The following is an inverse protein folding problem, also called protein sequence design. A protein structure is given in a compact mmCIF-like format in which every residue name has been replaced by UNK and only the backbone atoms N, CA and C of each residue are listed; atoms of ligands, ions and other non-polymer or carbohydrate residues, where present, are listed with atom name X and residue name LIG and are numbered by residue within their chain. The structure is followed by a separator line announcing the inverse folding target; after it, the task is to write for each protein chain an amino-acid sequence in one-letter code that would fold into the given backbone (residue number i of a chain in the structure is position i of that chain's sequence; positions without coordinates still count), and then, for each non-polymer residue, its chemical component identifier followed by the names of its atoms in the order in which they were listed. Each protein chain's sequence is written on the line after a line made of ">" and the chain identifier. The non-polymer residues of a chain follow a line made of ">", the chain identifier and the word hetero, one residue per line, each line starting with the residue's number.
data_IF_767643097586
#
_entry.id   IF_767643097586
#
_cell.length_a   1.000
_cell.length_b   1.000
_cell.length_c   1.000
_cell.angle_alpha   90.00
_cell.angle_beta   90.00
_cell.angle_gamma   90.00
#
_symmetry.space_group_name_H-M   'P 1'
#
loop_
_entity.id
_entity.type
_entity.pdbx_description
1 polymer ?
#
# COMPACT_ATOMS: atom_id res chain seq x y z
N UNK A 1 -9.20 12.01 8.55
CA UNK A 1 -9.64 11.36 7.93
C UNK A 1 -9.95 10.31 8.16
N UNK A 2 -11.02 8.76 7.85
CA UNK A 2 -10.80 7.84 8.05
C UNK A 2 -10.46 6.75 6.64
N UNK A 3 -9.31 6.29 6.95
CA UNK A 3 -8.73 5.89 5.86
C UNK A 3 -8.61 3.90 5.68
N UNK A 4 -9.05 3.96 4.71
CA UNK A 4 -9.28 1.91 4.69
C UNK A 4 -7.83 1.65 4.00
N UNK A 5 -7.04 0.76 4.76
CA UNK A 5 -6.00 0.19 3.88
C UNK A 5 -6.35 -1.46 3.94
N UNK A 6 -6.44 -1.88 2.55
CA UNK A 6 -6.12 -2.99 1.63
C UNK A 6 -4.94 -3.76 2.35
N UNK A 7 -4.81 -4.70 2.93
CA UNK A 7 -3.77 -5.29 3.74
C UNK A 7 -3.28 -5.55 4.84
N UNK A 8 -2.19 -6.57 5.17
CA UNK A 8 -1.92 -6.57 6.74
C UNK A 8 -0.53 -7.10 6.80
N UNK A 9 0.61 -6.79 5.85
CA UNK A 9 2.09 -6.84 5.92
C UNK A 9 2.86 -5.56 6.80
N UNK A 10 3.77 -5.83 6.81
CA UNK A 10 4.89 -4.47 7.25
C UNK A 10 4.13 -2.74 6.66
N UNK A 11 4.18 -3.22 5.56
CA UNK A 11 4.11 -1.69 4.40
C UNK A 11 2.27 -1.42 5.45
N UNK A 12 1.49 -2.27 5.10
CA UNK A 12 0.35 -1.97 5.92
C UNK A 12 -0.07 -1.28 7.21
N UNK A 13 0.60 -2.25 8.58
CA UNK A 13 1.08 -1.90 9.25
C UNK A 13 1.46 -0.63 9.86
N UNK A 14 2.90 -0.10 9.13
CA UNK A 14 3.52 1.26 9.06
C UNK A 14 2.61 2.15 8.81
N UNK A 15 1.80 2.23 7.86
CA UNK A 15 1.00 3.26 6.96
C UNK A 15 -0.12 3.03 8.34
N UNK A 16 -0.74 2.23 8.62
CA UNK A 16 -1.67 2.60 9.64
C UNK A 16 -0.98 3.41 11.23
N UNK A 17 -0.23 2.83 11.62
CA UNK A 17 0.92 3.59 12.25
C UNK A 17 1.05 4.70 12.15
N UNK A 18 1.44 5.37 10.99
CA UNK A 18 1.82 7.02 10.53
C UNK A 18 0.78 7.51 10.25
N UNK A 19 -0.66 7.13 10.10
CA UNK A 19 -1.99 7.60 9.96
C UNK A 19 -2.57 7.61 11.23
N UNK A 20 -2.32 6.59 11.86
CA UNK A 20 -2.75 7.36 13.15
C UNK A 20 -2.00 8.05 14.32
N UNK A 21 -0.40 8.14 14.18
CA UNK A 21 0.25 8.99 14.63
C UNK A 21 -0.11 10.36 14.46
N UNK A 22 -0.51 10.60 12.99
CA UNK A 22 -1.15 12.26 12.48
C UNK A 22 -2.49 12.18 12.86
N UNK A 23 -3.47 11.14 13.44
CA UNK A 23 -4.41 11.94 13.90
C UNK A 23 -5.86 11.76 13.15
N UNK A 24 -5.59 10.26 11.85
CA UNK A 24 -6.01 10.08 11.17
C UNK A 24 -6.93 8.43 11.80
N UNK A 25 -8.13 8.27 11.04
CA UNK A 25 -8.70 6.82 11.34
C UNK A 25 -8.07 5.35 11.01
N UNK A 26 -7.34 5.23 10.50
CA UNK A 26 -6.88 3.78 9.54
C UNK A 26 -8.20 2.44 10.10
N UNK A 27 -8.46 1.86 8.91
CA UNK A 27 -9.24 0.46 8.91
C UNK A 27 -8.35 -0.37 8.07
N UNK A 28 -7.54 -1.23 9.05
CA UNK A 28 -7.06 -2.29 7.81
C UNK A 28 -7.91 -3.85 7.87
N UNK A 29 -7.48 -3.78 7.14
CA UNK A 29 -8.59 -5.36 6.17
C UNK A 29 -7.27 -6.49 5.44
N UNK A 30 -7.36 -7.36 6.08
CA UNK A 30 -6.92 -8.51 5.37
C UNK A 30 -7.86 -9.86 4.68
N UNK A 31 -7.85 -10.45 3.57
CA UNK A 31 -8.86 -11.62 3.04
C UNK A 31 -9.08 -12.43 3.79
N UNK A 32 -7.91 -13.20 4.42
CA UNK A 32 -7.55 -14.26 5.30
C UNK A 32 -8.18 -13.75 7.11
N UNK A 33 -7.88 -12.25 7.28
CA UNK A 33 -7.84 -12.24 8.89
C UNK A 33 -6.65 -12.47 9.46
N UNK A 34 -5.90 -13.72 9.32
CA UNK A 34 -5.05 -14.18 10.23
C UNK A 34 -4.30 -13.38 10.77
N UNK A 35 -3.69 -12.32 9.61
CA UNK A 35 -2.59 -11.64 10.06
C UNK A 35 -3.22 -10.18 11.01
N UNK A 36 -4.45 -9.78 11.13
CA UNK A 36 -4.89 -8.65 11.92
C UNK A 36 -6.01 -9.40 12.78
N UNK A 37 -5.88 -10.53 13.33
CA UNK A 37 -6.93 -11.51 14.34
C UNK A 37 -6.37 -10.82 15.87
N UNK A 38 -5.24 -10.56 16.07
CA UNK A 38 -5.07 -9.85 17.27
C UNK A 38 -4.96 -8.53 17.68
N UNK A 39 -5.12 -7.56 16.63
CA UNK A 39 -5.84 -6.59 16.44
C UNK A 39 -6.93 -6.16 16.61
N UNK A 40 -7.60 -7.03 15.83
CA UNK A 40 -9.76 -7.43 15.92
C UNK A 40 -9.77 -7.91 17.49
N UNK A 41 -9.03 -8.51 18.06
CA UNK A 41 -9.27 -8.92 19.74
C UNK A 41 -9.04 -7.84 20.40
N UNK A 42 -7.92 -6.67 20.17
CA UNK A 42 -8.14 -5.64 20.96
C UNK A 42 -6.94 -5.45 21.60
N UNK A 43 -5.88 -6.11 20.80
CA UNK A 43 -3.96 -6.07 21.26
C UNK A 43 -3.84 -4.64 20.07
N UNK A 44 -3.29 -3.56 21.07
CA UNK A 44 -2.44 -2.37 19.83
C UNK A 44 -1.66 -2.94 19.06
N UNK A 45 -1.69 -1.98 17.67
CA UNK A 45 -0.47 -1.97 16.28
C UNK A 45 0.18 -0.90 17.18
N UNK A 46 1.31 -1.61 17.36
CA UNK A 46 3.09 -0.73 17.54
C UNK A 46 3.49 -0.61 16.51
N UNK A 47 4.22 0.39 16.44
CA UNK A 47 4.83 0.64 15.28
C UNK A 47 6.42 1.43 16.21
N UNK A 48 7.74 1.16 15.74
CA UNK A 48 9.18 1.51 16.26
C UNK A 48 9.86 1.92 15.32
N UNK A 49 10.77 3.13 15.79
CA UNK A 49 11.75 2.96 14.46
C UNK A 49 11.41 4.64 13.94
N UNK A 50 10.98 4.77 12.70
CA UNK A 50 11.02 5.82 11.63
C UNK A 50 9.08 6.28 11.84
N UNK A 51 8.37 5.41 12.58
CA UNK A 51 7.38 5.95 13.13
C UNK A 51 7.13 4.93 14.81
N UNK A 52 6.56 6.00 15.11
CA UNK A 52 6.55 5.65 17.03
C UNK A 52 5.07 5.98 16.90
N UNK A 53 4.36 4.77 17.34
CA UNK A 53 2.91 4.27 17.72
C UNK A 53 2.52 3.22 18.31
N UNK A 54 2.15 3.81 19.73
CA UNK A 54 1.00 2.32 20.10
C UNK A 54 -0.13 2.88 20.47
N UNK A 55 -1.09 1.63 19.92
CA UNK A 55 -2.58 2.03 20.17
C UNK A 55 -3.40 1.46 19.55
N UNK A 56 -4.60 1.76 19.51
CA UNK A 56 -6.01 1.21 18.81
C UNK A 56 -6.10 1.20 17.43
N UNK A 57 -6.55 -0.02 16.63
CA UNK A 57 -6.77 0.61 15.27
C UNK A 57 -8.07 -0.37 14.68
N UNK A 58 -8.55 0.16 14.05
CA UNK A 58 -10.02 -0.48 13.56
C UNK A 58 -9.89 -1.39 12.46
N UNK A 59 -10.10 -2.44 12.75
CA UNK A 59 -10.43 -3.75 11.83
C UNK A 59 -11.69 -3.76 11.00
N UNK A 60 -11.52 -4.14 9.90
CA UNK A 60 -12.83 -4.24 9.12
C UNK A 60 -12.84 -6.20 8.94
N UNK A 61 -14.17 -6.30 8.44
CA UNK A 61 -14.43 -7.86 8.63
C UNK A 61 -14.31 -8.25 7.19
N UNK A 62 -14.83 -7.60 6.40
CA UNK A 62 -14.69 -7.90 4.59
C UNK A 62 -14.46 -6.67 4.26
N UNK A 63 -14.18 -6.86 2.55
CA UNK A 63 -13.95 -5.97 1.50
C UNK A 63 -14.72 -4.74 1.51
N UNK A 64 -16.48 -4.74 1.89
CA UNK A 64 -17.09 -3.59 2.13
C UNK A 64 -17.11 -2.69 3.12
N UNK A 65 -16.99 -3.31 4.49
CA UNK A 65 -16.36 -2.48 5.77
C UNK A 65 -15.27 -1.70 5.12
N UNK A 66 -14.57 -2.51 5.04
CA UNK A 66 -12.82 -1.69 4.41
C UNK A 66 -13.03 -0.26 3.36
N UNK A 67 -13.96 -0.15 2.82
CA UNK A 67 -13.89 0.62 1.92
C UNK A 67 -15.40 2.14 1.68
N UNK A 68 -16.57 1.38 2.47
CA UNK A 68 -17.62 1.72 2.55
C UNK A 68 -17.85 3.47 3.32
N UNK A 69 -17.64 3.30 4.32
CA UNK A 69 -17.09 4.41 5.06
C UNK A 69 -16.17 5.19 5.36
N UNK A 70 -15.14 5.13 4.33
CA UNK A 70 -13.78 5.98 4.41
C UNK A 70 -13.95 7.15 3.50
N UNK A 71 -12.98 8.01 3.66
CA UNK A 71 -12.78 8.94 2.84
C UNK A 71 -11.41 8.57 1.60
N UNK A 72 -10.85 7.65 1.82
CA UNK A 72 -9.71 7.00 0.74
C UNK A 72 -10.08 5.68 1.29
N UNK A 73 -8.89 4.85 -0.13
CA UNK A 73 -7.98 3.67 0.12
C UNK A 73 -7.45 3.62 -0.43
N UNK A 74 -6.36 2.78 0.61
CA UNK A 74 -4.71 2.38 0.36
C UNK A 74 -4.72 1.16 0.24
N UNK A 75 -4.28 0.56 -1.21
CA UNK A 75 -4.02 -0.88 -1.45
C UNK A 75 -2.49 -1.23 -1.07
N UNK A 76 -2.15 -1.73 -0.03
CA UNK A 76 -0.87 -2.23 0.54
C UNK A 76 -0.38 -3.46 0.68
N UNK A 77 -0.57 -4.16 -0.40
CA UNK A 77 -0.21 -5.43 -0.66
C UNK A 77 0.82 -5.86 -1.59
N UNK A 78 1.02 -6.74 -2.00
CA UNK A 78 2.36 -6.78 -3.00
C UNK A 78 0.98 -7.18 -4.29
N UNK A 79 1.66 -7.37 -5.57
CA UNK A 79 0.86 -7.45 -6.72
C UNK A 79 0.30 -8.34 -7.08
N UNK A 80 0.85 -9.64 -6.89
CA UNK A 80 -0.36 -10.75 -6.95
C UNK A 80 -1.47 -10.62 -6.10
N UNK A 81 -1.57 -9.64 -4.91
CA UNK A 81 -2.88 -9.66 -4.17
C UNK A 81 -3.47 -8.74 -4.61
N UNK A 82 -3.23 -7.73 -5.68
CA UNK A 82 -4.31 -6.69 -6.22
C UNK A 82 -5.36 -6.85 -6.70
N UNK A 83 -5.23 -7.98 -7.74
CA UNK A 83 -6.86 -8.70 -8.19
C UNK A 83 -7.50 -9.41 -7.16
N UNK A 84 -7.26 -9.65 -6.00
CA UNK A 84 -8.22 -9.62 -5.45
C UNK A 84 -8.68 -8.83 -4.32
N UNK A 85 -7.98 -8.12 -3.54
CA UNK A 85 -8.04 -7.07 -3.16
C UNK A 85 -8.82 -5.93 -3.79
N UNK A 86 -8.77 -5.68 -5.40
CA UNK A 86 -9.67 -4.69 -6.04
C UNK A 86 -10.81 -5.55 -6.25
N UNK A 87 -11.24 -6.92 -6.54
CA UNK A 87 -12.47 -7.73 -6.84
C UNK A 87 -13.39 -7.64 -5.77
N UNK A 88 -12.89 -7.93 -4.16
CA UNK A 88 -13.42 -7.11 -3.24
C UNK A 88 -14.12 -6.31 -2.58
N UNK A 89 -13.12 -4.99 -3.07
CA UNK A 89 -13.45 -3.98 -2.92
C UNK A 89 -13.98 -2.98 -3.72
N UNK A 90 -14.46 -3.49 -5.14
CA UNK A 90 -14.72 -2.86 -6.24
C UNK A 90 -16.57 -2.71 -6.28
N UNK A 91 -17.40 -3.69 -5.42
CA UNK A 91 -18.68 -3.73 -5.29
C UNK A 91 -19.24 -2.60 -4.59
N UNK A 92 -17.98 -2.27 -3.80
CA UNK A 92 -18.43 -1.42 -2.57
C UNK A 92 -17.63 -0.07 -2.77
N UNK A 93 -17.01 0.97 -3.50
CA UNK A 93 -16.54 1.70 -3.83
C UNK A 93 -17.62 2.45 -4.72
N UNK A 94 -17.25 4.06 -4.06
CA UNK A 94 -18.34 4.86 -4.46
C UNK A 94 -17.86 5.71 -5.32
N UNK A 95 -18.29 6.65 -6.18
CA UNK A 95 -17.59 7.76 -7.15
C UNK A 95 -17.10 8.84 -6.59
N UNK A 96 -16.07 9.02 -6.99
CA UNK A 96 -15.18 10.12 -6.39
C UNK A 96 -14.25 10.02 -5.17
N UNK A 97 -14.60 8.81 -4.87
CA UNK A 97 -13.64 8.32 -3.50
C UNK A 97 -12.34 7.52 -4.13
N UNK A 98 -10.97 8.17 -3.62
CA UNK A 98 -9.78 7.89 -4.52
C UNK A 98 -8.92 6.34 -3.73
N UNK A 99 -8.76 6.02 -4.68
CA UNK A 99 -8.18 4.72 -4.03
C UNK A 99 -6.30 5.00 -4.74
N UNK A 100 -5.93 4.76 -3.28
CA UNK A 100 -4.47 4.77 -3.73
C UNK A 100 -3.71 3.25 -3.74
N UNK A 101 -2.58 3.30 -4.18
CA UNK A 101 -2.20 1.91 -5.00
C UNK A 101 -0.92 2.36 -4.45
N UNK A 102 -0.25 1.71 -3.61
CA UNK A 102 0.99 1.69 -2.42
C UNK A 102 1.90 0.57 -3.48
N UNK A 103 2.91 1.44 -3.78
CA UNK A 103 3.68 0.88 -5.36
C UNK A 103 3.29 0.01 -6.38
N UNK A 104 2.37 1.08 -7.24
CA UNK A 104 2.27 0.69 -8.65
C UNK A 104 3.31 -0.42 -9.54
N UNK A 105 3.26 -1.37 -9.41
CA UNK A 105 3.74 -2.40 -9.99
C UNK A 105 2.60 -3.35 -10.79
N UNK A 106 3.06 -4.19 -12.20
CA UNK A 106 2.06 -4.33 -13.06
C UNK A 106 0.93 -4.36 -13.48
N UNK A 107 0.53 -2.86 -13.64
CA UNK A 107 -0.34 -1.75 -14.38
C UNK A 107 -1.97 -2.22 -13.29
N UNK A 108 -1.77 -2.75 -12.25
CA UNK A 108 -3.18 -2.89 -11.65
C UNK A 108 -4.29 -1.54 -11.25
N UNK A 109 -3.47 -0.40 -11.26
CA UNK A 109 -4.69 0.63 -11.65
C UNK A 109 -5.26 0.57 -12.83
N UNK A 110 -4.49 -0.19 -13.95
CA UNK A 110 -5.06 -0.19 -15.37
C UNK A 110 -6.47 -1.16 -15.22
N UNK A 111 -6.28 -2.62 -15.15
CA UNK A 111 -7.10 -3.45 -14.35
C UNK A 111 -8.35 -2.70 -13.48
N UNK A 112 -8.39 -2.05 -12.32
CA UNK A 112 -9.37 -1.39 -11.61
C UNK A 112 -9.86 -0.34 -12.34
N UNK A 113 -9.06 0.07 -13.06
CA UNK A 113 -10.11 1.66 -13.85
C UNK A 113 -11.06 0.37 -15.14
N UNK A 114 -10.29 -0.30 -15.73
CA UNK A 114 -11.22 -1.12 -16.52
C UNK A 114 -12.54 -1.45 -15.81
N UNK A 115 -12.18 -2.33 -14.59
CA UNK A 115 -13.22 -2.51 -13.72
C UNK A 115 -14.42 -1.86 -13.02
N UNK A 116 -13.91 -0.24 -12.82
CA UNK A 116 -14.79 0.26 -12.43
C UNK A 116 -15.46 1.27 -13.76
N UNK A 117 -14.77 1.37 -14.91
CA UNK A 117 -15.55 1.65 -15.96
C UNK A 117 -16.67 1.13 -16.20
N UNK A 118 -16.82 -0.43 -16.07
CA UNK A 118 -17.62 -1.54 -16.61
C UNK A 118 -18.99 -1.39 -15.64
N UNK A 119 -18.92 -0.85 -14.67
CA UNK A 119 -19.57 -0.60 -13.50
C UNK A 119 -20.39 1.00 -13.77
N UNK A 120 -19.59 1.81 -14.62
CA UNK A 120 -20.00 2.89 -14.66
C UNK A 120 -19.10 3.70 -13.57
N UNK A 121 -18.40 3.56 -12.62
CA UNK A 121 -18.07 4.15 -11.84
C UNK A 121 -16.98 5.24 -12.12
N UNK A 122 -17.07 6.21 -11.39
CA UNK A 122 -15.41 7.05 -12.00
C UNK A 122 -14.81 7.73 -10.45
N UNK A 123 -13.74 7.48 -10.11
CA UNK A 123 -13.19 7.99 -9.22
C UNK A 123 -11.37 7.60 -9.37
N UNK A 124 -10.71 9.19 -8.70
CA UNK A 124 -9.52 9.43 -8.90
C UNK A 124 -8.77 7.57 -8.46
N UNK A 125 -7.70 7.66 -9.35
CA UNK A 125 -6.98 6.16 -8.97
C UNK A 125 -5.32 6.95 -8.91
N UNK A 126 -5.30 7.09 -7.24
CA UNK A 126 -3.44 7.41 -7.13
C UNK A 126 -2.44 6.47 -7.35
N UNK A 127 -1.46 6.59 -8.08
CA UNK A 127 -0.39 5.60 -8.09
C UNK A 127 0.99 6.00 -7.50
N UNK A 128 1.83 5.19 -6.22
CA UNK A 128 3.42 5.60 -5.96
C UNK A 128 3.96 4.69 -6.87
N UNK A 129 4.97 5.12 -7.05
CA UNK A 129 5.89 4.38 -7.66
C UNK A 129 6.91 3.60 -6.73
N UNK A 130 6.80 3.53 -5.72
CA UNK A 130 7.35 2.95 -4.59
C UNK A 130 6.57 3.30 -3.28
N UNK A 131 6.81 1.92 -2.53
CA UNK A 131 5.91 2.69 -1.13
C UNK A 131 6.46 3.07 -0.33
N UNK A 132 5.55 4.18 0.29
CA UNK A 132 5.95 5.07 1.24
C UNK A 132 6.89 5.09 2.36
N UNK A 133 7.40 3.95 2.89
CA UNK A 133 7.69 3.42 4.22
C UNK A 133 8.29 2.06 3.62
N UNK A 134 9.32 1.37 4.51
CA UNK A 134 10.07 0.34 4.74
C UNK A 134 9.91 -0.10 5.91
N UNK A 135 9.91 -1.99 6.24
CA UNK A 135 10.24 -2.23 7.84
C UNK A 135 9.39 -3.41 7.78
N UNK A 136 9.60 -4.00 8.42
CA UNK A 136 9.76 -5.46 8.99
C UNK A 136 8.42 -5.71 10.17
N UNK A 137 7.40 -6.63 9.57
CA UNK A 137 6.21 -6.74 10.77
C UNK A 137 7.22 -8.01 11.88
N UNK A 138 6.56 -7.96 13.06
CA UNK A 138 7.42 -8.41 14.23
C UNK A 138 6.77 -9.87 14.17
N UNK A 139 7.37 -10.92 14.89
CA UNK A 139 7.10 -12.48 15.06
C UNK A 139 5.47 -11.90 16.03
N UNK A 140 5.36 -11.11 16.73
CA UNK A 140 4.42 -11.13 17.46
C UNK A 140 2.94 -11.02 16.67
N UNK A 141 2.85 -10.37 15.62
CA UNK A 141 1.58 -9.99 14.46
C UNK A 141 1.26 -8.89 14.82
N UNK A 142 1.50 -7.63 15.93
CA UNK A 142 0.89 -6.74 16.22
C UNK A 142 2.28 -5.93 16.10
N UNK A 143 3.35 -6.25 15.96
CA UNK A 143 4.04 -4.45 15.97
C UNK A 143 4.96 -4.49 14.74
N UNK A 144 5.30 -3.61 14.33
CA UNK A 144 6.32 -3.28 12.91
C UNK A 144 7.09 -2.85 13.36
N UNK A 145 8.69 -2.90 12.98
CA UNK A 145 9.68 -1.99 12.94
C UNK A 145 9.51 -1.17 11.50
N UNK A 146 8.94 0.05 11.54
CA UNK A 146 9.95 0.65 10.10
C UNK A 146 11.00 1.66 10.26
N UNK A 147 11.90 1.16 8.76
CA UNK A 147 13.60 1.04 9.17
C UNK A 147 13.02 2.91 8.52
N UNK A 148 12.64 3.09 7.10
CA UNK A 148 12.66 4.64 6.54
C UNK A 148 11.25 4.88 6.06
N UNK A 149 10.81 5.88 6.64
CA UNK A 149 9.69 6.76 5.67
C UNK A 149 10.77 7.62 4.56
N UNK A 150 9.89 7.43 3.08
CA UNK A 150 10.71 8.60 1.87
C UNK A 150 10.70 9.54 1.74
N UNK A 151 11.51 10.15 1.43
CA UNK A 151 11.56 11.63 1.53
C UNK A 151 10.78 11.99 0.00
N UNK A 152 10.63 11.36 -0.68
CA UNK A 152 10.40 11.62 -2.10
C UNK A 152 9.86 10.01 -2.67
N UNK A 153 8.32 10.57 -3.24
CA UNK A 153 7.33 9.39 -3.96
C UNK A 153 7.35 9.56 -5.15
N UNK A 154 7.07 9.02 -6.34
CA UNK A 154 6.61 9.42 -7.26
C UNK A 154 5.29 9.07 -7.70
N UNK A 155 4.17 9.83 -7.98
CA UNK A 155 2.90 9.50 -7.87
C UNK A 155 2.67 10.11 -9.37
N UNK A 156 1.57 9.49 -10.20
CA UNK A 156 0.53 9.55 -11.25
C UNK A 156 -1.24 9.46 -10.41
N UNK A 157 -2.12 9.84 -11.42
CA UNK A 157 -3.39 9.77 -11.17
C UNK A 157 -4.16 9.43 -12.29
N UNK A 158 -4.94 8.63 -12.16
CA UNK A 158 -6.21 8.22 -13.45
C UNK A 158 -7.41 9.06 -12.59
N UNK A 159 -8.75 10.01 -13.71
CA UNK A 159 -7.80 10.11 -14.49
C UNK A 159 -6.90 11.53 -14.84
N UNK A 160 -6.19 11.86 -15.56
CA UNK A 160 -5.21 12.52 -15.51
C UNK A 160 -5.33 14.66 -15.09
N UNK A 161 -7.33 14.66 -15.14
CA UNK A 161 -7.24 15.79 -14.85
C UNK A 161 -7.72 15.60 -13.02
N UNK A 162 -7.64 14.36 -13.01
CA UNK A 162 -7.94 14.47 -10.95
C UNK A 162 -5.94 14.48 -10.37
N UNK A 163 -5.33 14.92 -11.68
CA UNK A 163 -3.69 14.84 -10.63
C UNK A 163 -3.27 15.58 -9.81
N UNK A 164 -3.92 16.82 -9.66
CA UNK A 164 -4.03 17.56 -8.67
C UNK A 164 -4.18 17.84 -7.15
N UNK A 165 -5.47 17.10 -7.66
CA UNK A 165 -6.29 16.70 -6.47
C UNK A 165 -5.80 15.25 -5.51
N UNK A 166 -5.38 14.73 -6.53
CA UNK A 166 -4.51 12.75 -6.00
C UNK A 166 -3.25 13.66 -5.21
N UNK A 167 -2.66 14.40 -6.11
CA UNK A 167 -1.37 14.72 -4.76
C UNK A 167 -1.26 15.25 -4.00
N UNK A 168 -2.72 16.33 -3.98
CA UNK A 168 -3.11 16.91 -2.68
C UNK A 168 -3.79 16.58 -1.79
N UNK A 169 -3.84 15.32 -2.22
CA UNK A 169 -4.26 14.44 -0.95
C UNK A 169 -3.44 13.63 -0.26
N UNK A 170 -2.11 13.49 -0.82
CA UNK A 170 -1.24 11.96 -0.83
C UNK A 170 -0.50 13.22 -0.01
N UNK A 171 -0.39 14.64 -0.39
CA UNK A 171 0.84 15.63 0.95
C UNK A 171 -0.30 15.81 2.09
N UNK A 172 -1.58 16.08 2.07
CA UNK A 172 -2.37 15.67 3.09
C UNK A 172 -2.54 14.56 4.13
N UNK A 173 -2.58 13.94 3.78
CA UNK A 173 -2.16 12.20 4.31
C UNK A 173 -1.02 12.01 4.84
N UNK A 174 0.31 11.95 4.15
CA UNK A 174 1.43 11.84 4.00
C UNK A 174 2.44 12.62 3.96
N UNK A 175 2.50 14.20 4.19
CA UNK A 175 3.27 15.06 4.18
C UNK A 175 4.12 15.27 2.28
N UNK A 176 4.72 16.53 2.57
CA UNK A 176 4.82 17.00 1.17
C UNK A 176 6.00 16.51 0.80
N UNK A 177 5.90 15.01 -0.06
CA UNK A 177 6.94 14.62 -0.66
C UNK A 177 6.37 13.52 -1.93
N UNK A 178 5.71 13.89 -2.36
CA UNK A 178 5.32 13.60 -3.65
C UNK A 178 5.81 14.13 -5.05
N UNK A 179 5.86 13.41 -5.79
CA UNK A 179 6.72 14.17 -7.01
C UNK A 179 5.54 13.52 -8.40
N UNK A 180 4.51 14.53 -8.66
CA UNK A 180 4.10 14.09 -9.70
C UNK A 180 4.39 13.59 -10.96
N UNK A 181 4.24 12.52 -11.90
CA UNK A 181 4.99 12.16 -13.27
C UNK A 181 4.20 11.82 -13.88
N UNK A 182 4.03 12.02 -15.77
CA UNK A 182 3.27 12.02 -16.45
C UNK A 182 2.69 10.63 -16.75
N UNK A 183 2.06 10.36 -15.85
CA UNK A 183 0.85 9.27 -16.12
C UNK A 183 1.32 8.01 -15.92
N UNK A 184 1.02 6.67 -16.14
CA UNK A 184 1.27 5.16 -15.30
C UNK A 184 2.67 4.75 -15.68
N UNK A 185 2.70 5.07 -17.14
CA UNK A 185 3.76 4.32 -17.81
C UNK A 185 5.22 4.81 -17.37
N UNK A 186 5.02 6.70 -16.82
CA UNK A 186 5.77 7.01 -16.40
C UNK A 186 6.74 6.55 -14.78
N UNK A 187 5.44 5.84 -14.19
CA UNK A 187 5.72 5.45 -13.14
C UNK A 187 6.33 3.61 -12.92
N UNK A 188 5.64 3.13 -14.21
CA UNK A 188 6.01 1.48 -14.40
C UNK A 188 7.50 2.25 -14.74
N UNK A 189 7.78 2.78 -15.61
CA UNK A 189 8.73 2.22 -16.48
C UNK A 189 10.50 3.07 -15.14
N UNK A 190 9.72 4.08 -14.92
CA UNK A 190 10.50 4.30 -13.67
C UNK A 190 11.39 3.55 -12.92
N UNK A 191 10.27 2.42 -12.30
CA UNK A 191 10.57 1.38 -11.53
C UNK A 191 11.77 0.57 -11.55
N UNK A 192 13.27 0.65 -11.10
CA UNK A 192 14.38 -0.47 -11.21
C UNK A 192 13.83 -1.34 -10.27
N UNK A 193 12.86 -1.89 -9.94
CA UNK A 193 12.49 -3.07 -8.37
C UNK A 193 12.59 -3.94 -8.89
N UNK A 194 12.05 -5.01 -10.31
CA UNK A 194 11.43 -5.46 -10.61
C UNK A 194 13.01 -6.25 -11.95
N UNK A 195 13.81 -5.05 -12.09
CA UNK A 195 15.08 -5.41 -12.82
C UNK A 195 16.23 -6.17 -12.20
N UNK A 196 16.67 -5.14 -11.24
CA UNK A 196 17.11 -5.44 -10.23
C UNK A 196 17.08 -6.61 -9.16
N UNK A 197 15.91 -7.15 -8.73
CA UNK A 197 15.44 -8.40 -8.08
C UNK A 197 15.80 -9.59 -9.10
N UNK A 198 15.53 -9.43 -10.36
CA UNK A 198 15.74 -10.73 -11.45
C UNK A 198 17.05 -10.54 -12.04
N UNK A 199 17.88 -9.26 -11.39
CA UNK A 199 19.20 -9.76 -12.20
C UNK A 199 20.19 -10.50 -10.82
N UNK A 200 19.98 -10.19 -9.33
CA UNK A 200 20.02 -10.62 -8.42
C UNK A 200 19.67 -12.04 -8.45
N UNK A 201 18.78 -12.40 -8.64
CA UNK A 201 17.82 -13.89 -8.69
C UNK A 201 18.78 -14.52 -9.57
N UNK A 202 18.89 -13.86 -10.84
CA UNK A 202 19.55 -14.91 -11.88
C UNK A 202 20.91 -15.11 -11.69
N UNK A 203 22.05 -14.06 -11.34
CA UNK A 203 23.60 -13.98 -11.00
C UNK A 203 23.39 -14.92 -9.29
N UNK A 204 22.50 -15.31 -8.90
CA UNK A 204 22.75 -16.38 -7.55
C UNK A 204 21.64 -16.95 -7.93
N UNK A 205 21.70 -17.76 -9.09
CA UNK A 205 20.57 -19.22 -9.27
C UNK A 205 20.86 -20.28 -8.31
N UNK A 206 22.03 -20.59 -8.87
CA UNK A 206 23.23 -21.56 -8.03
C UNK A 206 22.74 -21.50 -6.80
N UNK A 207 23.11 -20.51 -5.98
CA UNK A 207 23.41 -20.27 -4.47
C UNK A 207 21.76 -20.75 -4.25
N UNK A 208 20.76 -20.35 -4.87
CA UNK A 208 19.79 -20.09 -4.36
C UNK A 208 18.86 -21.86 -4.65
N UNK A 209 19.30 -21.97 -5.33
CA UNK A 209 18.72 -23.49 -5.17
C UNK A 209 19.50 -24.64 -4.17
N UNK A 210 20.70 -23.80 -3.93
CA UNK A 210 21.36 -25.28 -2.71
C UNK A 210 20.87 -24.58 -1.51
N UNK A 211 19.94 -23.83 -1.20
CA UNK A 211 19.61 -23.27 -0.39
C UNK A 211 20.41 -22.37 0.64
N UNK A 212 21.43 -21.66 0.06
CA UNK A 212 22.49 -20.78 0.92
C UNK A 212 21.99 -19.59 1.47
N UNK A 213 22.40 -18.57 2.56
CA UNK A 213 21.59 -18.18 3.86
C UNK A 213 22.29 -16.75 3.01
N UNK A 214 21.95 -15.61 2.49
CA UNK A 214 22.57 -14.80 2.34
C UNK A 214 21.47 -13.48 2.33
N UNK A 215 21.70 -12.48 2.73
CA UNK A 215 21.04 -11.09 2.31
C UNK A 215 21.35 -10.76 0.64
N UNK A 216 20.26 -9.58 0.64
CA UNK A 216 20.00 -9.24 -0.87
C UNK A 216 21.45 -8.19 -1.19
N UNK A 217 21.96 -7.28 -0.27
CA UNK A 217 23.05 -6.50 0.13
C UNK A 217 24.00 -6.81 0.31
N UNK A 218 24.49 -8.09 0.36
CA UNK A 218 25.80 -9.15 0.39
C UNK A 218 26.34 -9.63 -1.07
N UNK A 219 25.39 -9.20 -2.19
CA UNK A 219 25.73 -9.35 -3.64
C UNK A 219 26.05 -8.29 -4.73
N UNK A 220 25.93 -7.19 -4.52
CA UNK A 220 26.24 -6.27 -5.49
C UNK A 220 27.47 -5.66 -5.71
#
# INVERSE_FOLDING_TARGET
>A
MRIGILGAGAIAFGMAAFLAEAGHHPVLWSPSGVRTRKLAEGEPLTATGAVEFSGPVAIARDGREAVADVDAVVIALPANGHRMAFDAALPHLKPGQPVIVSSHSSFGALYLSKRLAERGVLLPIIVWGTTLLTGRQQPDGVSVSVNTVRQKVDVATLPKAASAEGKALCSKLFGDRFVERDGLLAIALSNLNPQNHLGIALLNLTRMEKGEKWGQGEHV
#
